data_IF_345438190036
#
_entry.id   IF_345438190036
#
_cell.length_a   1.000
_cell.length_b   1.000
_cell.length_c   1.000
_cell.angle_alpha   90.00
_cell.angle_beta   90.00
_cell.angle_gamma   90.00
#
_symmetry.space_group_name_H-M   'P 1'
#
loop_
_entity.id
_entity.type
_entity.pdbx_description
1 polymer ?
#
# COMPACT_ATOMS: atom_id res chain seq x y z
N UNK A 1 -3.20 28.55 -3.97
CA UNK A 1 -4.56 27.51 -4.00
C UNK A 1 -4.60 28.34 -2.65
N UNK A 2 -3.66 29.09 -1.62
CA UNK A 2 -3.88 29.49 -0.19
C UNK A 2 -4.38 30.80 -0.03
N UNK A 3 -4.38 31.00 -0.95
CA UNK A 3 -4.91 32.63 -0.97
C UNK A 3 -6.34 32.43 -0.24
N UNK A 4 -6.80 33.26 0.66
CA UNK A 4 -7.87 33.12 1.45
C UNK A 4 -8.60 32.29 2.29
N UNK A 5 -7.10 31.55 2.81
CA UNK A 5 -7.26 30.75 4.28
C UNK A 5 -8.53 29.63 4.37
N UNK A 6 -8.78 28.51 3.17
CA UNK A 6 -9.50 27.94 2.70
C UNK A 6 -9.95 27.16 3.88
N UNK A 7 -10.98 26.32 4.35
CA UNK A 7 -11.59 25.60 5.10
C UNK A 7 -11.24 24.36 4.71
N UNK A 8 -11.75 23.94 3.53
CA UNK A 8 -11.45 22.75 2.50
C UNK A 8 -10.25 22.84 1.51
N UNK A 9 -9.54 21.78 1.46
CA UNK A 9 -8.61 21.94 0.52
C UNK A 9 -8.44 20.76 -0.21
N UNK A 10 -8.76 21.03 -1.39
CA UNK A 10 -8.69 19.85 -2.43
C UNK A 10 -7.15 20.05 -3.37
N UNK A 11 -6.46 18.34 -3.54
CA UNK A 11 -5.38 18.48 -3.93
C UNK A 11 -4.88 17.11 -4.80
N UNK A 12 -4.65 17.17 -6.01
CA UNK A 12 -4.69 15.87 -6.59
C UNK A 12 -3.50 15.86 -7.11
N UNK A 13 -3.02 14.59 -6.89
CA UNK A 13 -1.49 13.85 -7.26
C UNK A 13 -0.62 14.76 -6.93
N UNK A 14 -0.77 15.59 -5.46
CA UNK A 14 0.51 17.17 -4.96
C UNK A 14 1.69 16.58 -4.79
N UNK A 15 2.14 15.52 -5.09
CA UNK A 15 3.36 14.73 -4.72
C UNK A 15 4.11 14.07 -5.65
N UNK A 16 3.33 14.19 -6.63
CA UNK A 16 3.51 13.30 -8.26
C UNK A 16 5.00 14.21 -8.76
N UNK A 17 6.49 13.59 -8.90
CA UNK A 17 7.00 14.34 -9.25
C UNK A 17 8.08 15.00 -8.19
N UNK A 18 7.76 15.37 -6.93
CA UNK A 18 9.03 15.64 -5.79
C UNK A 18 10.22 14.74 -5.65
N UNK A 19 10.97 15.23 -4.72
CA UNK A 19 11.77 14.41 -4.78
C UNK A 19 11.80 13.70 -3.00
N UNK A 20 12.14 13.14 -2.70
CA UNK A 20 12.31 12.46 -1.29
C UNK A 20 12.05 13.90 -0.35
N UNK A 21 12.91 14.88 -0.53
CA UNK A 21 13.36 15.86 0.84
C UNK A 21 11.76 16.35 0.55
N UNK A 22 11.68 17.05 -0.45
CA UNK A 22 10.70 17.37 -1.18
C UNK A 22 9.05 17.04 -0.32
N UNK A 23 8.69 15.57 -0.78
CA UNK A 23 8.08 14.53 -0.28
C UNK A 23 7.91 14.78 0.93
N UNK A 24 9.07 14.05 2.20
CA UNK A 24 8.81 14.39 3.39
C UNK A 24 8.06 15.92 3.84
N UNK A 25 8.70 17.08 3.74
CA UNK A 25 8.29 18.56 3.75
C UNK A 25 6.70 18.61 3.40
N UNK A 26 6.45 17.98 2.18
CA UNK A 26 4.45 18.31 2.02
C UNK A 26 4.43 17.58 2.89
N UNK A 27 4.62 16.09 3.58
CA UNK A 27 3.80 15.43 4.15
C UNK A 27 3.99 16.06 5.86
N UNK A 28 4.28 16.69 5.92
CA UNK A 28 4.28 17.49 7.26
C UNK A 28 3.28 18.55 7.25
N UNK A 29 3.63 19.21 5.83
CA UNK A 29 3.02 21.02 5.68
C UNK A 29 1.22 20.03 5.44
N UNK A 30 1.03 18.92 4.89
CA UNK A 30 -0.41 18.28 5.06
C UNK A 30 -1.09 18.08 6.18
N UNK A 31 -0.39 17.47 6.84
CA UNK A 31 -0.37 17.10 8.73
C UNK A 31 -0.91 18.76 10.04
N UNK A 32 -0.08 19.41 9.72
CA UNK A 32 0.13 20.65 9.86
C UNK A 32 -1.45 21.42 9.39
N UNK A 33 -1.54 21.74 7.95
CA UNK A 33 -3.02 21.81 7.77
C UNK A 33 -4.23 21.35 7.45
N UNK A 34 -4.11 19.60 7.99
CA UNK A 34 -5.30 19.07 8.45
C UNK A 34 -5.82 19.07 9.68
N UNK A 35 -4.91 19.63 10.69
CA UNK A 35 -5.39 20.07 12.33
C UNK A 35 -6.32 20.61 12.05
N UNK A 36 -6.48 21.92 11.33
CA UNK A 36 -7.38 23.02 10.76
C UNK A 36 -8.46 23.22 9.87
N UNK A 37 -8.74 21.98 8.92
CA UNK A 37 -8.89 21.88 8.10
C UNK A 37 -9.50 20.61 7.25
N UNK A 38 -10.48 21.02 6.37
CA UNK A 38 -10.46 19.25 5.80
C UNK A 38 -9.58 19.59 4.69
N UNK A 39 -8.16 18.73 4.64
CA UNK A 39 -7.87 18.16 3.58
C UNK A 39 -8.33 17.12 2.68
N UNK A 40 -8.94 17.18 1.48
CA UNK A 40 -8.78 16.19 0.65
C UNK A 40 -7.71 15.52 -0.68
N UNK A 41 -7.35 14.72 -0.55
CA UNK A 41 -6.00 14.29 -1.67
C UNK A 41 -6.45 13.25 -2.34
N UNK A 42 -6.10 13.23 -3.56
CA UNK A 42 -6.27 12.29 -4.37
C UNK A 42 -4.36 11.95 -4.79
N UNK A 43 -4.21 10.68 -4.78
CA UNK A 43 -2.86 9.83 -5.02
C UNK A 43 -2.92 8.36 -4.85
N UNK A 44 -2.52 8.08 -6.41
CA UNK A 44 -1.92 6.36 -6.38
C UNK A 44 -0.45 5.94 -5.53
N UNK A 45 -0.07 6.85 -4.73
CA UNK A 45 0.72 6.59 -4.00
C UNK A 45 0.91 5.62 -2.75
N UNK A 46 0.93 5.09 -2.34
CA UNK A 46 -0.10 4.43 -1.16
C UNK A 46 0.90 4.55 0.33
N UNK A 47 2.26 4.88 -0.08
CA UNK A 47 3.21 5.03 0.83
C UNK A 47 3.17 6.68 1.50
N UNK A 48 2.60 7.45 0.69
CA UNK A 48 1.96 8.82 1.44
C UNK A 48 1.21 8.46 1.92
N UNK A 49 0.03 8.00 1.81
CA UNK A 49 -1.54 7.76 2.60
C UNK A 49 -1.59 7.33 3.61
N UNK A 50 -0.26 6.72 3.89
CA UNK A 50 0.14 5.67 5.43
C UNK A 50 0.39 6.90 6.59
N UNK A 51 1.22 7.99 5.87
CA UNK A 51 2.01 8.78 6.93
C UNK A 51 1.06 9.92 6.78
N UNK A 52 -0.36 10.04 6.18
CA UNK A 52 -1.20 11.95 6.20
C UNK A 52 -2.81 11.06 6.56
N UNK A 53 -3.14 10.41 5.87
CA UNK A 53 -4.44 10.09 6.13
C UNK A 53 -4.44 9.44 7.36
N UNK A 54 -5.84 10.50 8.03
CA UNK A 54 -6.88 9.70 9.16
C UNK A 54 -7.65 8.73 8.81
N UNK A 55 -8.24 8.93 7.49
CA UNK A 55 -9.07 7.94 6.61
C UNK A 55 -8.99 8.01 5.12
N UNK A 56 -8.96 6.67 4.64
CA UNK A 56 -8.92 6.74 3.37
C UNK A 56 -10.17 6.48 2.45
N UNK A 57 -10.13 6.60 1.50
CA UNK A 57 -11.20 6.33 0.82
C UNK A 57 -10.50 5.31 -0.77
N UNK A 58 -11.17 4.41 -0.91
CA UNK A 58 -10.28 3.25 -2.26
C UNK A 58 -11.35 3.40 -3.22
N UNK A 59 -11.08 4.25 -4.47
CA UNK A 59 -11.97 3.61 -5.87
C UNK A 59 -11.31 2.66 -6.82
N UNK A 60 -12.48 1.15 -7.20
CA UNK A 60 -12.62 0.91 -8.43
C UNK A 60 -13.16 0.91 -9.62
N UNK A 61 -12.73 1.19 -10.54
CA UNK A 61 -13.95 1.08 -11.54
C UNK A 61 -15.02 1.97 -12.17
N UNK A 62 -14.50 3.73 -10.85
CA UNK A 62 -16.03 4.59 -10.66
C UNK A 62 -16.55 4.30 -9.51
N UNK A 63 -16.36 3.12 -8.70
CA UNK A 63 -16.78 3.24 -7.66
C UNK A 63 -16.50 3.24 -5.96
N UNK A 64 -16.89 3.45 -4.79
CA UNK A 64 -16.06 3.62 -3.92
C UNK A 64 -15.83 1.97 -3.21
N UNK A 65 -15.02 1.36 -3.24
CA UNK A 65 -14.72 -0.10 -3.10
C UNK A 65 -15.03 -0.08 -1.22
N UNK A 66 -13.83 1.28 -0.94
CA UNK A 66 -13.62 1.18 0.55
C UNK A 66 -13.52 2.70 1.07
N UNK A 67 -14.27 2.61 2.44
CA UNK A 67 -13.86 4.14 2.63
C UNK A 67 -13.78 3.68 5.33
N UNK A 68 -12.60 4.18 5.25
CA UNK A 68 -12.56 4.13 6.45
C UNK A 68 -10.88 3.98 7.00
N UNK A 69 -10.34 3.82 7.94
CA UNK A 69 -9.16 3.82 8.41
C UNK A 69 -7.74 3.02 7.42
N UNK A 70 -6.56 3.33 7.36
CA UNK A 70 -5.78 2.17 6.91
C UNK A 70 -5.70 0.70 7.70
N UNK A 71 -5.46 0.87 9.15
CA UNK A 71 -5.44 0.35 10.34
C UNK A 71 -6.21 -0.63 9.75
N UNK A 72 -7.49 -0.42 9.56
CA UNK A 72 -9.30 -1.44 9.80
C UNK A 72 -9.07 -1.73 8.03
N UNK A 73 -8.35 -1.43 7.37
CA UNK A 73 -8.18 -2.08 5.87
C UNK A 73 -7.38 -3.03 5.84
N UNK A 74 -6.33 -2.82 6.56
CA UNK A 74 -4.84 -3.64 6.92
C UNK A 74 -5.84 -5.16 7.90
N UNK A 75 -6.38 -4.60 8.77
CA UNK A 75 -6.49 -5.33 9.72
C UNK A 75 -8.16 -6.41 9.36
N UNK A 76 -8.81 -5.89 8.07
CA UNK A 76 -9.77 -7.11 7.65
C UNK A 76 -8.94 -8.10 6.67
N UNK A 77 -7.65 -8.04 6.24
CA UNK A 77 -7.21 -9.10 5.35
C UNK A 77 -6.93 -10.34 6.39
N UNK A 78 -7.78 -11.15 6.02
CA UNK A 78 -7.32 -12.79 6.56
C UNK A 78 -6.36 -13.50 6.29
N UNK A 79 -5.25 -13.09 5.33
CA UNK A 79 -4.20 -13.26 4.84
C UNK A 79 -2.91 -12.97 5.46
N UNK A 80 -1.74 -13.68 5.93
CA UNK A 80 -0.54 -12.97 6.16
C UNK A 80 0.19 -12.82 5.23
N UNK A 81 1.14 -12.08 5.93
CA UNK A 81 2.34 -11.47 4.81
C UNK A 81 3.63 -12.37 5.76
N UNK A 82 3.90 -12.54 4.60
CA UNK A 82 5.44 -13.85 4.84
C UNK A 82 6.81 -12.67 3.99
N UNK A 83 7.62 -13.03 4.82
CA UNK A 83 9.60 -12.98 3.94
C UNK A 83 9.72 -14.47 4.23
N UNK A 84 10.45 -14.50 3.04
CA UNK A 84 11.30 -15.90 2.68
C UNK A 84 12.28 -15.33 1.88
N UNK A 85 13.29 -16.65 1.87
CA UNK A 85 14.36 -16.28 0.87
C UNK A 85 14.37 -17.54 0.11
N UNK A 86 14.14 -17.33 -1.31
CA UNK A 86 14.44 -18.31 -2.53
C UNK A 86 15.68 -18.42 -3.77
N UNK A 87 16.08 -18.90 -3.92
CA UNK A 87 17.19 -18.97 -4.73
C UNK A 87 16.64 -18.24 -6.50
N UNK A 88 17.53 -17.79 -7.26
CA UNK A 88 17.08 -17.09 -8.52
C UNK A 88 16.55 -17.77 -9.21
N UNK A 89 16.57 -19.08 -9.71
CA UNK A 89 15.37 -20.20 -10.52
C UNK A 89 14.17 -20.08 -10.35
N UNK A 90 14.08 -19.90 -8.82
CA UNK A 90 12.45 -19.89 -8.30
C UNK A 90 11.82 -19.05 -7.70
N UNK A 91 12.18 -17.85 -8.54
CA UNK A 91 11.39 -16.38 -8.37
C UNK A 91 10.49 -16.36 -9.14
N UNK A 92 10.55 -17.02 -10.44
CA UNK A 92 9.12 -17.12 -11.31
C UNK A 92 8.32 -18.11 -10.55
N UNK A 93 8.69 -18.88 -10.47
CA UNK A 93 7.69 -19.91 -9.89
C UNK A 93 6.39 -19.50 -8.51
N UNK A 94 7.36 -18.57 -7.61
CA UNK A 94 6.74 -17.79 -6.60
C UNK A 94 5.97 -16.85 -6.80
N UNK A 95 6.53 -16.28 -8.09
CA UNK A 95 5.36 -15.17 -8.71
C UNK A 95 3.84 -15.60 -9.71
N UNK A 96 4.35 -17.13 -10.03
CA UNK A 96 2.74 -17.31 -10.71
C UNK A 96 2.21 -18.38 -9.96
N UNK A 97 2.50 -18.76 -8.34
CA UNK A 97 1.93 -19.70 -7.59
C UNK A 97 1.21 -18.43 -6.25
N UNK A 98 1.84 -17.78 -5.80
CA UNK A 98 1.93 -16.51 -4.96
C UNK A 98 1.27 -15.34 -5.25
N UNK A 99 0.82 -14.36 -4.48
CA UNK A 99 0.65 -12.54 -5.02
C UNK A 99 2.03 -12.53 -3.97
N UNK A 100 2.83 -11.37 -4.71
CA UNK A 100 4.12 -11.39 -4.50
C UNK A 100 4.11 -9.46 -4.09
N UNK A 101 4.21 -9.14 -2.90
CA UNK A 101 4.48 -7.67 -2.53
C UNK A 101 5.38 -6.58 -3.20
N UNK A 102 6.80 -7.62 -2.73
CA UNK A 102 8.21 -7.30 -3.01
C UNK A 102 9.06 -8.28 -3.44
N UNK A 103 9.80 -7.50 -4.27
CA UNK A 103 11.35 -9.16 -4.25
C UNK A 103 12.36 -8.76 -4.31
N UNK A 104 13.07 -8.67 -3.10
CA UNK A 104 14.53 -7.56 -2.60
C UNK A 104 15.75 -9.02 -3.22
N UNK A 105 16.45 -8.27 -4.27
CA UNK A 105 17.76 -9.42 -4.78
C UNK A 105 18.57 -9.47 -3.69
N UNK A 106 19.10 -10.60 -3.22
CA UNK A 106 20.47 -10.53 -2.45
C UNK A 106 21.51 -11.61 -3.17
N UNK A 107 21.98 -11.67 -2.38
CA UNK A 107 23.73 -12.18 -3.13
C UNK A 107 23.18 -13.81 -3.55
N UNK A 108 22.77 -14.23 -2.73
CA UNK A 108 22.44 -15.81 -3.09
C UNK A 108 21.13 -16.05 -3.96
N UNK A 109 20.70 -14.86 -4.04
CA UNK A 109 18.75 -15.37 -4.67
C UNK A 109 18.20 -13.98 -4.43
N UNK A 110 16.85 -14.28 -3.90
CA UNK A 110 15.88 -12.87 -3.84
C UNK A 110 15.22 -13.11 -2.26
N UNK A 111 14.89 -11.77 -1.42
CA UNK A 111 13.74 -11.81 -0.57
C UNK A 111 12.68 -11.86 -1.01
N UNK A 112 11.46 -12.29 -0.94
CA UNK A 112 10.26 -12.48 -1.53
C UNK A 112 9.44 -11.99 0.00
N UNK A 113 8.05 -10.67 -0.56
CA UNK A 113 7.53 -10.62 0.92
C UNK A 113 5.93 -11.34 0.17
N UNK A 114 5.23 -12.02 0.34
CA UNK A 114 4.41 -12.91 0.15
C UNK A 114 3.34 -13.17 1.07
N UNK A 115 1.78 -12.61 -0.21
CA UNK A 115 0.86 -12.64 1.12
C UNK A 115 -0.11 -13.67 0.68
N UNK A 116 -0.04 -14.40 1.87
CA UNK A 116 -0.72 -15.56 1.60
C UNK A 116 -1.38 -16.52 3.08
N UNK A 117 -2.32 -17.37 3.11
CA UNK A 117 -2.95 -17.72 3.93
C UNK A 117 -1.88 -19.01 4.39
N UNK A 118 -1.27 -19.57 3.99
CA UNK A 118 -0.90 -20.75 4.07
C UNK A 118 0.95 -20.46 3.74
N UNK A 119 1.39 -20.99 4.88
CA UNK A 119 3.17 -20.54 5.01
C UNK A 119 3.98 -20.93 3.67
N UNK A 120 4.29 -20.43 2.85
CA UNK A 120 5.17 -20.39 1.35
C UNK A 120 6.03 -21.59 1.40
N UNK A 121 6.74 -21.71 2.74
CA UNK A 121 8.57 -22.28 2.45
C UNK A 121 8.60 -22.34 4.37
N UNK A 122 9.35 -23.80 4.60
CA UNK A 122 9.31 -23.83 6.32
C UNK A 122 10.25 -22.76 7.08
N UNK A 123 10.91 -22.03 6.04
CA UNK A 123 11.72 -21.16 6.69
C UNK A 123 10.87 -19.53 6.26
N UNK A 124 9.68 -19.63 5.72
CA UNK A 124 9.11 -18.24 5.82
C UNK A 124 8.89 -17.85 7.23
N UNK A 125 9.11 -16.67 7.47
CA UNK A 125 8.69 -15.43 8.40
C UNK A 125 7.79 -14.57 8.40
N UNK A 126 6.55 -14.91 9.17
CA UNK A 126 5.00 -13.85 9.07
C UNK A 126 6.04 -12.56 9.78
N UNK A 127 5.55 -11.56 8.72
CA UNK A 127 6.07 -10.40 9.19
C UNK A 127 4.65 -9.35 9.25
N UNK A 128 4.71 -8.01 9.98
CA UNK A 128 3.40 -6.94 10.16
C UNK A 128 3.13 -7.15 8.69
N UNK A 129 1.62 -6.68 8.54
CA UNK A 129 0.87 -6.40 7.63
C UNK A 129 0.86 -4.77 6.87
N UNK A 130 1.09 -4.42 5.95
CA UNK A 130 0.61 -2.71 5.69
C UNK A 130 -0.18 -2.23 4.93
N UNK A 131 0.15 -1.22 4.67
CA UNK A 131 -1.18 -0.47 3.49
C UNK A 131 -1.28 -1.00 2.10
N UNK A 132 0.64 -1.02 1.92
CA UNK A 132 0.66 -1.60 0.65
C UNK A 132 0.17 -2.88 0.53
N UNK A 133 0.69 -3.77 1.16
CA UNK A 133 0.04 -4.95 1.08
C UNK A 133 -1.28 -5.35 0.87
N UNK A 134 -2.17 -4.43 1.94
CA UNK A 134 -3.97 -4.11 1.53
C UNK A 134 -4.22 -4.08 0.22
N UNK A 135 -3.64 -2.77 -0.44
CA UNK A 135 -3.83 -2.21 -1.68
C UNK A 135 -3.56 -3.93 -2.71
N UNK A 136 -2.50 -4.01 -2.77
CA UNK A 136 -2.05 -5.26 -3.51
C UNK A 136 -3.37 -6.35 -3.72
N UNK A 137 -3.55 -6.94 -2.28
CA UNK A 137 -4.39 -8.00 -1.93
C UNK A 137 -5.73 -7.91 -2.29
N UNK A 138 -6.24 -6.41 -2.28
CA UNK A 138 -7.75 -6.13 -3.05
C UNK A 138 -7.73 -5.65 -4.29
N UNK A 139 -6.61 -4.82 -4.71
CA UNK A 139 -6.46 -4.57 -6.31
C UNK A 139 -5.19 -4.86 -7.07
N UNK A 140 -4.68 -6.34 -6.85
CA UNK A 140 -3.74 -6.32 -7.53
C UNK A 140 -3.84 -7.79 -8.49
N UNK A 141 -3.68 -7.56 -9.65
CA UNK A 141 -4.09 -8.04 -10.68
C UNK A 141 -4.65 -9.89 -10.38
N UNK A 142 -4.10 -10.48 -9.91
CA UNK A 142 -4.21 -11.88 -9.09
C UNK A 142 -4.92 -11.77 -7.70
N UNK A 143 -5.78 -10.46 -7.49
CA UNK A 143 -6.98 -10.69 -6.88
C UNK A 143 -8.36 -10.92 -7.48
N UNK A 144 -8.56 -10.68 -8.71
CA UNK A 144 -9.65 -10.96 -9.40
C UNK A 144 -9.80 -12.79 -10.03
N UNK A 145 -8.94 -13.41 -9.96
CA UNK A 145 -8.92 -14.75 -9.65
C UNK A 145 -8.81 -15.40 -8.72
N UNK A 146 -9.66 -14.90 -7.37
CA UNK A 146 -9.64 -15.56 -5.91
C UNK A 146 -10.59 -14.70 -5.49
N UNK A 147 -11.79 -13.95 -5.88
CA UNK A 147 -12.91 -13.86 -5.88
C UNK A 147 -13.65 -14.58 -6.41
N UNK A 148 -13.49 -15.32 -7.78
CA UNK A 148 -14.85 -15.85 -8.40
C UNK A 148 -14.56 -18.21 -7.54
N UNK A 149 -14.20 -17.77 -6.63
CA UNK A 149 -13.65 -19.07 -6.31
C UNK A 149 -13.97 -19.69 -4.89
#
# INVERSE_FOLDING_TARGET
AMLNDPQILVLDEPTAGLDPNERIRFRNLISELSEERLVLLSTHIVSDIEYIANNIMLMKDGELFYAGTAEELVSSMKEKVWQCNVSRSMIDKYMSEYLVGNIKTTKTGAELRIISIEKPTEDAVAVEKNLEDAFLFYFGEKSEEKQDA
#
